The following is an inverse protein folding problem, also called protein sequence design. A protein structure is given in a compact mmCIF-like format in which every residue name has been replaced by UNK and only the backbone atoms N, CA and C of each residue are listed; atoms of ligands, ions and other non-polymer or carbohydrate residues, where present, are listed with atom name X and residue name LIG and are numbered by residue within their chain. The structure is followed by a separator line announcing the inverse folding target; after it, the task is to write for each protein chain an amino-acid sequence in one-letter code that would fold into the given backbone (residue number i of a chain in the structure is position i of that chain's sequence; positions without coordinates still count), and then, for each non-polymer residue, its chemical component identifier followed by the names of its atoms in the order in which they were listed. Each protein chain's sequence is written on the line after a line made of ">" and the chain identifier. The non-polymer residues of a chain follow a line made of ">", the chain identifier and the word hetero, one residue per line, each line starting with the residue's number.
data_IF_527239140448
#
_entry.id   IF_527239140448
#
_cell.length_a   1.000
_cell.length_b   1.000
_cell.length_c   1.000
_cell.angle_alpha   90.00
_cell.angle_beta   90.00
_cell.angle_gamma   90.00
#
_symmetry.space_group_name_H-M   'P 1'
#
loop_
_entity.id
_entity.type
_entity.pdbx_description
1 polymer ?
#
# COMPACT_ATOMS: atom_id res chain seq x y z
N UNK A 1 4.40 36.79 -20.91
CA UNK A 1 5.61 37.42 -21.24
C UNK A 1 5.80 38.82 -20.82
N UNK A 2 5.76 38.81 -18.99
CA UNK A 2 7.22 39.44 -18.48
C UNK A 2 7.38 38.05 -17.42
N UNK A 3 8.04 37.28 -17.41
CA UNK A 3 8.81 36.39 -15.61
C UNK A 3 10.06 37.94 -15.38
N UNK A 4 9.55 38.65 -14.29
CA UNK A 4 10.68 39.23 -13.64
C UNK A 4 11.12 38.13 -12.40
N UNK A 5 12.75 37.67 -12.82
CA UNK A 5 12.91 37.09 -12.56
C UNK A 5 14.26 38.25 -11.72
N UNK A 6 14.02 37.41 -10.01
CA UNK A 6 14.41 38.45 -9.37
C UNK A 6 15.75 37.85 -9.02
N UNK A 7 16.65 38.25 -9.35
CA UNK A 7 18.23 37.12 -8.74
C UNK A 7 18.47 38.61 -7.75
N UNK A 8 18.95 37.86 -6.32
CA UNK A 8 19.66 38.86 -5.68
C UNK A 8 19.58 38.52 -4.04
N UNK A 9 20.58 37.85 -3.69
CA UNK A 9 20.95 37.09 -2.22
C UNK A 9 20.40 38.18 -1.34
N UNK A 10 18.87 38.22 -0.67
CA UNK A 10 18.45 38.97 0.53
C UNK A 10 18.27 38.03 1.61
N UNK A 11 19.22 38.05 2.67
CA UNK A 11 19.15 37.76 4.38
C UNK A 11 18.18 38.23 4.98
N UNK A 12 17.22 37.72 4.98
CA UNK A 12 15.64 38.31 5.94
C UNK A 12 15.80 39.05 6.67
N UNK A 13 16.50 39.14 7.53
CA UNK A 13 16.67 39.95 8.51
C UNK A 13 17.69 40.14 9.65
N UNK A 14 18.80 41.01 9.49
CA UNK A 14 20.08 41.06 10.10
C UNK A 14 19.98 41.76 11.31
N UNK A 15 20.13 41.76 12.33
CA UNK A 15 20.58 42.69 13.43
C UNK A 15 21.60 43.71 13.19
N UNK A 16 21.38 44.93 12.90
CA UNK A 16 22.33 45.70 12.20
C UNK A 16 23.70 45.92 13.13
N UNK A 17 23.68 46.13 14.60
CA UNK A 17 25.08 46.06 15.47
C UNK A 17 24.20 45.91 16.45
N UNK A 18 24.39 45.05 17.43
CA UNK A 18 24.54 44.95 18.94
C UNK A 18 25.65 45.86 20.29
N UNK A 19 24.93 46.92 20.51
CA UNK A 19 25.59 47.73 21.79
C UNK A 19 25.57 47.67 23.16
N UNK A 20 26.55 46.91 23.84
CA UNK A 20 26.21 46.88 25.32
C UNK A 20 26.83 47.97 26.44
N UNK A 21 25.74 48.61 26.48
CA UNK A 21 26.53 50.14 27.28
C UNK A 21 26.10 49.26 28.68
N UNK A 22 26.99 49.69 29.50
CA UNK A 22 27.42 48.86 30.84
C UNK A 22 27.51 50.60 31.71
N UNK A 23 26.62 50.50 32.37
CA UNK A 23 26.36 51.85 33.83
C UNK A 23 26.78 50.71 35.07
N UNK A 24 28.01 50.58 35.14
CA UNK A 24 28.53 50.49 36.41
C UNK A 24 29.87 50.58 36.91
N UNK A 25 30.86 50.73 37.82
CA UNK A 25 31.96 51.25 37.74
C UNK A 25 32.55 50.19 37.76
N UNK A 26 34.15 49.61 36.96
CA UNK A 26 34.25 49.05 36.93
C UNK A 26 35.70 48.80 38.07
N UNK A 27 36.10 47.47 38.23
CA UNK A 27 37.25 47.01 39.13
C UNK A 27 38.19 46.99 38.28
N UNK A 28 39.42 47.15 38.38
CA UNK A 28 40.52 47.39 38.03
C UNK A 28 41.20 46.30 37.42
N UNK A 29 41.68 46.12 35.88
CA UNK A 29 42.22 44.83 35.61
C UNK A 29 41.82 44.45 33.88
N UNK A 30 40.30 44.55 33.25
CA UNK A 30 39.96 44.48 32.22
C UNK A 30 39.34 45.11 31.63
N UNK A 31 39.18 45.30 30.26
CA UNK A 31 38.37 45.97 29.46
C UNK A 31 36.92 45.63 29.53
N UNK A 32 35.90 46.58 29.19
CA UNK A 32 34.28 46.15 28.92
C UNK A 32 34.16 44.90 27.76
N UNK A 33 34.98 44.91 26.73
CA UNK A 33 34.76 44.71 25.64
C UNK A 33 35.14 43.13 25.93
N UNK A 34 36.33 42.71 26.60
CA UNK A 34 36.72 41.29 27.26
C UNK A 34 35.64 40.41 28.30
N UNK A 35 34.90 41.52 29.49
CA UNK A 35 34.12 41.29 29.96
C UNK A 35 32.74 40.78 29.13
N UNK A 36 32.66 41.25 28.38
CA UNK A 36 31.30 41.13 27.63
C UNK A 36 31.44 39.75 26.50
N UNK A 37 32.66 39.67 26.20
CA UNK A 37 33.14 38.48 25.30
C UNK A 37 33.13 37.00 26.44
N UNK A 38 33.77 37.01 27.86
CA UNK A 38 33.87 35.96 28.66
C UNK A 38 32.33 36.12 29.29
N UNK A 39 31.49 36.82 29.14
CA UNK A 39 30.19 36.46 29.73
C UNK A 39 28.84 35.72 28.86
N UNK A 40 29.56 36.02 27.65
CA UNK A 40 28.76 35.48 26.60
C UNK A 40 29.10 33.70 25.70
N UNK A 41 30.90 33.15 26.91
CA UNK A 41 31.04 32.10 27.09
C UNK A 41 30.51 31.12 27.68
N UNK A 42 29.90 29.90 26.76
CA UNK A 42 29.11 28.43 27.76
C UNK A 42 29.65 28.12 28.85
N UNK A 43 29.12 28.05 29.63
CA UNK A 43 29.57 27.58 31.20
C UNK A 43 29.37 25.78 31.24
N UNK A 44 30.70 25.52 31.29
CA UNK A 44 30.22 23.59 31.75
C UNK A 44 29.35 23.13 32.39
N UNK A 45 28.87 22.23 31.79
CA UNK A 45 27.34 21.63 32.23
C UNK A 45 28.09 20.26 32.58
N UNK A 46 29.22 19.67 33.30
CA UNK A 46 29.63 18.25 33.54
C UNK A 46 28.37 17.71 34.34
N UNK A 47 26.95 18.01 35.06
CA UNK A 47 26.41 17.75 35.81
C UNK A 47 24.77 17.73 35.15
N UNK A 48 25.17 17.96 33.69
CA UNK A 48 23.61 18.02 33.25
C UNK A 48 22.81 18.84 33.67
N UNK A 49 22.58 19.64 34.40
CA UNK A 49 21.83 21.18 35.14
C UNK A 49 21.05 21.84 33.93
N UNK A 50 19.31 21.27 33.78
CA UNK A 50 18.97 21.97 32.82
C UNK A 50 19.04 23.26 32.66
N UNK A 51 18.80 24.22 34.44
CA UNK A 51 19.07 25.60 34.16
C UNK A 51 20.55 26.15 33.37
N UNK A 52 21.44 25.14 33.46
CA UNK A 52 22.91 25.76 32.84
C UNK A 52 22.50 25.17 31.54
N UNK A 53 21.72 24.33 31.06
CA UNK A 53 21.45 24.34 29.71
C UNK A 53 20.47 25.86 29.25
N UNK A 54 19.88 25.74 29.66
CA UNK A 54 18.64 27.09 29.34
C UNK A 54 19.57 28.18 29.09
N UNK A 55 20.25 28.71 30.19
CA UNK A 55 21.54 29.42 29.94
C UNK A 55 22.55 29.70 29.03
N UNK A 56 22.62 28.61 28.46
CA UNK A 56 23.81 28.53 28.00
C UNK A 56 23.25 28.80 26.33
N UNK A 57 21.94 28.07 26.56
CA UNK A 57 20.71 28.25 25.02
C UNK A 57 20.76 29.61 24.72
N UNK A 58 20.76 30.77 25.87
CA UNK A 58 20.73 32.36 25.52
C UNK A 58 22.03 33.12 25.41
N UNK A 59 23.07 32.38 25.96
CA UNK A 59 24.12 33.01 25.66
C UNK A 59 24.69 32.49 24.19
N UNK A 60 24.24 31.25 23.28
CA UNK A 60 24.24 31.01 22.36
C UNK A 60 23.58 32.12 21.28
N UNK A 61 22.53 32.26 21.06
CA UNK A 61 21.81 33.17 21.03
C UNK A 61 22.21 34.37 20.44
N UNK A 62 22.77 35.14 22.01
CA UNK A 62 23.48 36.37 22.16
C UNK A 62 24.44 36.24 21.07
N UNK A 63 25.76 35.29 21.48
CA UNK A 63 26.61 35.13 21.20
C UNK A 63 26.65 35.24 19.16
N UNK A 64 25.55 34.45 18.68
CA UNK A 64 25.30 35.30 17.03
C UNK A 64 25.11 36.52 17.02
N UNK A 65 24.14 36.93 18.02
CA UNK A 65 24.78 38.43 17.72
C UNK A 65 26.03 39.37 18.30
N UNK A 66 26.61 38.21 18.93
CA UNK A 66 27.75 38.88 19.98
C UNK A 66 28.84 39.11 18.66
N UNK A 67 28.84 38.15 17.62
CA UNK A 67 30.33 38.33 16.98
C UNK A 67 30.42 39.74 16.23
N UNK A 68 29.53 40.31 16.07
CA UNK A 68 29.95 41.79 15.58
C UNK A 68 29.02 43.20 16.47
N UNK A 69 29.17 42.56 17.63
CA UNK A 69 28.90 43.20 19.45
C UNK A 69 29.93 43.90 19.20
N UNK A 70 29.40 45.63 20.38
CA UNK A 70 30.68 46.52 20.72
C UNK A 70 30.05 47.04 21.97
N UNK A 71 31.34 46.57 23.49
CA UNK A 71 30.76 47.25 24.18
C UNK A 71 31.34 48.16 25.07
N UNK A 72 30.30 49.32 25.86
CA UNK A 72 31.03 50.99 26.19
C UNK A 72 30.55 50.84 27.74
N UNK A 73 31.72 51.33 28.26
CA UNK A 73 31.20 52.06 29.72
C UNK A 73 30.95 53.35 30.03
N UNK A 74 29.54 53.62 30.69
CA UNK A 74 29.15 54.97 30.82
C UNK A 74 29.26 54.98 32.80
N UNK A 75 30.45 55.68 33.10
CA UNK A 75 30.43 55.83 34.76
C UNK A 75 29.50 56.52 35.05
N UNK A 76 28.92 56.40 36.65
CA UNK A 76 28.09 57.05 37.04
C UNK A 76 27.86 58.47 36.85
N UNK A 77 27.04 58.99 36.93
CA UNK A 77 26.66 60.64 36.10
C UNK A 77 27.04 61.41 37.43
N UNK A 78 26.56 61.06 38.52
CA UNK A 78 26.44 61.88 40.23
C UNK A 78 25.61 61.11 40.57
N UNK A 79 25.99 61.45 42.22
CA UNK A 79 25.23 60.71 43.15
C UNK A 79 23.86 60.72 43.41
N UNK A 80 23.30 62.01 43.29
CA UNK A 80 21.97 62.19 43.00
C UNK A 80 21.09 61.78 41.79
N UNK A 81 20.81 60.69 41.72
CA UNK A 81 20.31 59.44 40.39
C UNK A 81 18.77 60.60 40.25
N UNK A 82 18.52 60.84 40.65
CA UNK A 82 16.79 61.68 40.77
C UNK A 82 16.67 62.78 40.43
N UNK A 83 17.83 63.89 40.44
CA UNK A 83 17.77 65.26 39.70
C UNK A 83 18.78 65.25 38.53
N UNK A 84 18.97 63.89 37.66
CA UNK A 84 19.86 63.93 36.66
C UNK A 84 19.30 64.81 35.66
N UNK A 85 18.26 64.91 35.11
CA UNK A 85 17.38 66.02 34.16
C UNK A 85 17.41 66.91 34.37
N UNK A 86 17.97 67.32 35.62
CA UNK A 86 17.43 69.38 36.31
C UNK A 86 19.19 69.13 36.35
N UNK A 87 20.27 68.87 35.99
CA UNK A 87 21.78 69.36 36.69
C UNK A 87 22.15 69.37 34.97
N UNK A 88 22.61 70.39 35.09
CA UNK A 88 23.94 71.33 34.13
C UNK A 88 25.08 69.94 34.27
N UNK A 89 25.60 70.34 32.89
CA UNK A 89 27.01 69.11 32.97
C UNK A 89 28.18 69.38 33.39
N UNK A 90 28.22 70.83 33.75
CA UNK A 90 29.34 71.26 34.94
C UNK A 90 29.08 70.79 36.57
N UNK A 91 27.64 70.01 37.14
CA UNK A 91 27.29 69.55 37.86
C UNK A 91 27.60 68.29 38.19
N UNK A 92 27.59 67.73 36.63
CA UNK A 92 27.98 66.10 36.34
C UNK A 92 29.76 65.75 36.70
N UNK A 93 29.73 64.26 36.69
CA UNK A 93 31.34 63.88 36.83
C UNK A 93 31.98 63.97 35.30
N UNK A 94 32.89 64.79 35.80
CA UNK A 94 33.64 65.48 34.58
C UNK A 94 33.93 64.11 33.57
N UNK A 95 34.51 62.82 34.10
CA UNK A 95 34.64 61.79 33.12
C UNK A 95 33.11 61.11 32.50
N UNK A 96 32.52 61.39 33.19
CA UNK A 96 30.93 61.07 33.03
C UNK A 96 30.55 61.57 31.29
N UNK A 97 30.58 63.02 31.34
CA UNK A 97 30.81 64.21 30.74
C UNK A 97 31.86 63.36 29.24
N UNK A 98 32.76 63.53 29.26
CA UNK A 98 33.79 62.67 28.50
C UNK A 98 32.98 61.54 27.92
N UNK A 99 33.14 60.27 28.91
CA UNK A 99 32.77 59.11 28.48
C UNK A 99 30.99 59.47 27.36
N UNK A 100 30.32 60.06 27.62
CA UNK A 100 28.85 60.66 27.52
C UNK A 100 29.30 60.94 25.84
N UNK A 101 30.26 61.76 25.57
CA UNK A 101 30.55 62.79 24.29
C UNK A 101 31.21 61.36 23.50
N UNK A 102 31.67 60.59 23.94
CA UNK A 102 32.51 59.16 23.27
C UNK A 102 31.77 57.91 23.37
N UNK A 103 30.57 58.11 23.52
CA UNK A 103 29.37 57.22 23.30
C UNK A 103 28.33 57.71 22.51
N UNK A 104 28.39 58.66 21.92
CA UNK A 104 27.92 59.54 21.02
C UNK A 104 28.59 59.35 19.73
N UNK A 105 29.94 59.74 19.43
CA UNK A 105 30.45 59.48 18.62
C UNK A 105 30.48 58.02 17.94
N UNK A 106 30.50 57.08 19.38
CA UNK A 106 30.51 55.74 19.01
C UNK A 106 29.20 55.50 18.19
N UNK A 107 28.09 55.95 18.78
CA UNK A 107 26.68 55.23 17.79
C UNK A 107 26.62 55.87 16.65
N UNK A 108 27.17 57.15 16.45
CA UNK A 108 27.12 57.50 15.12
C UNK A 108 28.33 57.09 14.00
N UNK A 109 29.25 56.30 14.30
CA UNK A 109 29.84 55.51 13.43
C UNK A 109 29.21 54.28 13.22
N UNK A 110 28.78 53.69 14.02
CA UNK A 110 27.77 52.39 13.91
C UNK A 110 26.42 52.02 13.58
N UNK A 111 25.93 53.36 13.20
CA UNK A 111 24.44 53.69 12.72
C UNK A 111 24.79 53.42 11.70
N UNK A 112 23.63 52.38 10.99
CA UNK A 112 23.35 51.94 9.49
C UNK A 112 21.50 51.85 9.01
N UNK A 113 20.98 52.40 8.29
CA UNK A 113 19.49 52.10 7.93
C UNK A 113 19.53 51.15 7.96
N UNK A 114 18.22 50.49 9.21
CA UNK A 114 17.77 49.64 9.05
C UNK A 114 17.32 48.40 7.82
N UNK A 115 17.91 47.56 7.17
CA UNK A 115 17.44 46.80 6.02
C UNK A 115 16.71 45.32 6.74
N UNK A 116 15.32 45.51 6.07
CA UNK A 116 14.58 44.13 5.85
C UNK A 116 14.15 43.54 4.33
N UNK A 117 14.82 42.38 4.62
CA UNK A 117 14.67 41.37 3.03
C UNK A 117 14.96 42.77 2.09
N UNK A 118 16.27 42.51 2.03
CA UNK A 118 16.98 43.83 1.16
C UNK A 118 17.00 44.62 1.15
N UNK A 119 15.51 45.25 1.50
CA UNK A 119 15.47 46.89 1.31
C UNK A 119 15.76 47.66 2.60
N UNK A 120 16.12 49.23 2.42
CA UNK A 120 16.01 49.90 3.20
C UNK A 120 14.67 50.54 4.23
N UNK A 121 14.65 50.21 5.09
CA UNK A 121 13.06 50.74 6.09
C UNK A 121 12.82 51.97 5.87
N UNK A 122 12.07 52.43 5.12
CA UNK A 122 11.36 54.25 5.40
C UNK A 122 10.66 53.74 6.17
N UNK A 123 10.18 55.33 6.65
CA UNK A 123 9.01 55.10 7.80
C UNK A 123 7.56 54.60 7.52
N UNK A 124 7.48 54.78 6.26
CA UNK A 124 5.69 53.91 6.11
C UNK A 124 5.67 52.17 6.68
N UNK A 125 7.32 51.92 5.66
CA UNK A 125 7.44 50.22 5.46
C UNK A 125 7.69 49.83 7.04
N UNK A 126 8.25 50.76 8.35
CA UNK A 126 8.28 50.99 9.56
C UNK A 126 6.99 51.08 10.03
N UNK A 127 5.92 51.60 9.80
CA UNK A 127 4.62 51.53 10.64
C UNK A 127 4.08 50.17 9.94
N UNK A 128 3.84 50.01 8.89
CA UNK A 128 3.21 48.62 8.09
C UNK A 128 3.76 47.69 8.90
N UNK A 129 5.05 46.99 8.90
CA UNK A 129 6.13 46.08 9.36
C UNK A 129 5.37 45.91 11.19
N UNK A 130 5.43 47.16 11.72
CA UNK A 130 5.40 47.12 13.45
C UNK A 130 3.76 46.85 12.91
N UNK A 131 3.00 47.18 12.92
CA UNK A 131 1.77 46.51 13.08
C UNK A 131 1.42 44.90 12.51
N UNK A 132 2.26 44.47 11.60
CA UNK A 132 2.20 43.02 11.42
C UNK A 132 2.71 42.40 12.74
N UNK A 133 3.92 43.05 13.21
CA UNK A 133 4.87 42.04 14.44
C UNK A 133 3.70 42.55 15.48
N UNK A 134 2.58 43.42 15.96
CA UNK A 134 1.64 43.78 16.62
C UNK A 134 1.04 42.69 16.52
N UNK A 135 -0.25 42.16 15.24
CA UNK A 135 -1.17 41.39 15.08
C UNK A 135 -0.40 40.18 15.17
N UNK A 136 0.44 39.59 15.35
CA UNK A 136 0.82 38.40 15.62
C UNK A 136 0.95 38.24 16.53
N UNK A 137 1.58 39.04 17.27
CA UNK A 137 1.88 39.58 19.01
C UNK A 137 0.26 39.07 19.88
N UNK A 138 -0.42 39.39 19.20
CA UNK A 138 -1.99 39.54 19.84
C UNK A 138 -2.53 38.51 19.83
N UNK A 139 -1.99 37.82 18.82
CA UNK A 139 -2.97 36.24 18.45
C UNK A 139 -1.90 35.22 19.33
N UNK A 140 -0.98 35.53 20.28
CA UNK A 140 -0.20 35.02 20.61
C UNK A 140 0.64 33.57 20.11
N UNK A 141 1.16 33.73 18.92
CA UNK A 141 1.78 32.95 17.91
C UNK A 141 3.25 33.37 18.65
N UNK A 142 3.69 33.88 19.59
CA UNK A 142 5.54 33.99 20.10
C UNK A 142 5.54 33.15 21.15
N UNK A 143 5.73 31.69 21.35
CA UNK A 143 6.14 30.98 22.37
C UNK A 143 7.31 32.26 23.13
N UNK A 144 7.01 32.61 24.68
CA UNK A 144 8.05 32.83 25.87
C UNK A 144 9.16 32.10 25.58
N UNK A 145 9.28 31.18 24.89
CA UNK A 145 11.03 30.30 25.40
C UNK A 145 11.88 29.28 24.26
N UNK A 146 10.81 30.25 23.14
CA UNK A 146 11.47 29.67 21.71
C UNK A 146 12.60 30.35 21.36
N UNK A 147 13.82 29.61 20.05
CA UNK A 147 14.48 30.66 19.77
C UNK A 147 13.95 31.58 18.74
N UNK A 148 13.99 32.81 18.99
CA UNK A 148 13.61 33.82 17.74
C UNK A 148 13.72 33.60 16.39
N UNK A 149 14.81 32.57 16.13
CA UNK A 149 14.91 31.71 14.47
C UNK A 149 13.91 30.91 14.04
N UNK A 150 13.48 30.00 15.29
CA UNK A 150 12.80 28.92 14.99
C UNK A 150 10.75 29.52 14.58
N UNK A 151 10.68 30.68 15.62
CA UNK A 151 9.20 31.64 15.57
C UNK A 151 9.40 31.97 14.16
N UNK A 152 10.13 32.78 13.55
CA UNK A 152 10.32 32.88 11.99
C UNK A 152 10.42 31.60 10.52
N UNK A 153 11.10 30.57 11.50
CA UNK A 153 11.31 29.76 10.42
C UNK A 153 10.09 28.69 10.48
N UNK A 154 9.10 29.52 11.72
CA UNK A 154 7.54 28.29 11.56
C UNK A 154 7.13 28.37 9.90
N UNK A 155 6.18 29.65 9.80
CA UNK A 155 5.44 29.48 8.91
C UNK A 155 6.32 29.52 7.41
N UNK A 156 7.57 29.34 7.48
CA UNK A 156 8.52 28.88 6.17
C UNK A 156 8.65 27.28 6.14
N UNK A 157 8.68 26.73 7.19
CA UNK A 157 8.76 25.32 7.64
C UNK A 157 7.11 24.27 6.84
N UNK A 158 5.54 25.66 7.76
CA UNK A 158 4.51 24.76 6.83
C UNK A 158 4.32 25.31 5.97
N UNK A 159 4.45 26.15 5.01
CA UNK A 159 4.58 26.40 3.49
C UNK A 159 5.40 25.18 2.45
N UNK A 160 6.80 25.10 3.22
CA UNK A 160 7.53 23.69 2.36
C UNK A 160 6.74 22.91 2.90
N UNK A 161 6.38 22.23 4.08
CA UNK A 161 5.43 21.30 3.91
C UNK A 161 4.34 21.07 3.09
N UNK A 162 3.51 22.30 2.94
CA UNK A 162 2.08 22.41 2.33
C UNK A 162 3.08 21.67 0.76
N UNK A 163 3.73 22.55 0.13
CA UNK A 163 4.71 22.23 -1.50
C UNK A 163 5.09 20.92 -1.05
N UNK A 164 5.62 20.30 -0.66
CA UNK A 164 5.88 18.82 -0.53
C UNK A 164 4.44 17.63 -0.35
N UNK A 165 3.04 18.03 0.34
CA UNK A 165 1.96 17.77 0.15
C UNK A 165 1.21 17.58 -1.06
N UNK A 166 1.07 18.88 -1.60
CA UNK A 166 0.63 19.39 -2.73
C UNK A 166 1.00 18.06 -3.87
N UNK A 167 2.70 18.08 -3.86
CA UNK A 167 2.84 17.39 -5.05
C UNK A 167 2.73 15.96 -4.69
N UNK A 168 2.66 15.63 -3.08
CA UNK A 168 2.20 13.72 -2.97
C UNK A 168 0.98 13.92 -3.16
N UNK A 169 0.08 14.19 -2.92
CA UNK A 169 -1.13 14.38 -2.93
C UNK A 169 -1.76 13.99 -4.01
N UNK A 170 -0.98 14.69 -5.49
CA UNK A 170 -1.26 14.39 -6.55
C UNK A 170 -1.61 13.05 -6.87
N UNK A 171 -0.62 12.10 -6.42
CA UNK A 171 -0.98 10.54 -6.91
C UNK A 171 -2.00 9.99 -6.56
N UNK A 172 -3.06 9.37 -7.37
CA UNK A 172 -3.46 8.34 -7.15
C UNK A 172 -3.23 6.83 -6.74
N UNK A 173 -3.43 6.55 -5.35
CA UNK A 173 -2.97 5.34 -5.11
C UNK A 173 -3.82 4.44 -5.10
N UNK A 174 -3.29 2.81 -5.07
CA UNK A 174 -1.75 2.31 -4.71
C UNK A 174 -0.99 2.99 -6.02
N UNK A 175 0.54 2.55 -6.11
CA UNK A 175 1.30 2.83 -6.63
C UNK A 175 2.20 2.11 -6.32
N UNK A 176 3.38 1.47 -7.34
CA UNK A 176 4.85 1.18 -7.14
C UNK A 176 5.20 1.82 -6.50
N UNK A 177 6.48 0.90 -5.44
CA UNK A 177 7.18 1.39 -4.36
C UNK A 177 8.35 2.61 -5.01
N UNK A 178 8.80 2.57 -6.02
CA UNK A 178 9.95 2.57 -6.61
C UNK A 178 9.05 4.32 -7.42
N UNK A 179 8.24 4.47 -7.70
CA UNK A 179 7.59 5.33 -8.64
C UNK A 179 7.14 6.62 -7.07
N UNK A 180 6.47 6.00 -5.98
CA UNK A 180 6.48 6.92 -4.65
C UNK A 180 7.98 7.08 -4.16
N UNK A 181 8.70 6.23 -3.95
CA UNK A 181 10.46 6.65 -3.61
C UNK A 181 10.36 7.99 -4.70
N UNK A 182 10.90 8.05 -5.80
CA UNK A 182 10.96 8.99 -7.13
C UNK A 182 10.14 10.00 -6.78
N UNK A 183 8.95 10.27 -6.75
CA UNK A 183 8.22 11.36 -6.07
C UNK A 183 8.51 11.90 -5.04
N UNK A 184 8.66 11.55 -3.68
CA UNK A 184 9.60 11.45 -2.64
C UNK A 184 10.50 12.36 -2.25
N UNK A 185 11.77 11.92 -3.15
CA UNK A 185 12.77 12.42 -3.64
C UNK A 185 12.63 13.38 -4.43
N UNK A 186 11.92 13.80 -5.42
CA UNK A 186 11.51 15.28 -5.75
C UNK A 186 11.20 16.13 -5.51
N UNK A 187 10.00 15.68 -4.32
CA UNK A 187 9.11 16.67 -3.40
C UNK A 187 10.24 17.32 -2.21
N UNK A 188 10.85 16.55 -2.31
CA UNK A 188 11.24 16.62 -1.04
C UNK A 188 12.70 18.29 -1.56
N UNK A 189 13.34 17.11 -2.32
CA UNK A 189 14.07 18.42 -3.58
C UNK A 189 13.63 19.53 -3.28
N UNK A 190 12.29 19.83 -3.87
CA UNK A 190 11.77 21.58 -3.85
C UNK A 190 11.63 21.81 -2.90
N UNK A 191 11.09 21.02 -1.67
CA UNK A 191 11.03 21.58 -0.23
C UNK A 191 12.18 22.46 0.22
N UNK A 192 13.40 21.65 0.42
CA UNK A 192 14.79 21.88 0.52
C UNK A 192 15.15 23.08 -0.50
N UNK A 193 14.63 22.99 -1.50
CA UNK A 193 15.16 24.15 -2.38
C UNK A 193 14.46 26.04 -2.30
N UNK A 194 13.02 25.53 -1.49
CA UNK A 194 12.16 26.18 -0.72
C UNK A 194 12.81 27.02 0.31
N UNK A 195 13.21 26.12 0.98
CA UNK A 195 13.37 26.59 2.60
C UNK A 195 15.01 27.36 2.41
N UNK A 196 16.06 26.48 1.60
CA UNK A 196 17.56 26.99 1.66
C UNK A 196 17.45 28.19 1.34
N UNK A 197 16.14 28.85 0.26
CA UNK A 197 16.01 30.62 -0.02
C UNK A 197 15.10 31.35 1.03
N UNK A 198 14.23 30.81 1.68
CA UNK A 198 13.72 31.41 2.74
C UNK A 198 14.06 31.66 4.13
N UNK A 199 14.44 30.52 4.55
CA UNK A 199 15.25 30.43 5.67
C UNK A 199 16.08 31.55 6.83
N UNK A 200 16.13 31.47 7.99
CA UNK A 200 16.06 32.59 8.96
C UNK A 200 17.27 32.00 9.41
N UNK A 201 18.50 32.44 10.13
CA UNK A 201 20.15 32.37 10.67
C UNK A 201 20.44 31.49 10.16
N UNK A 202 22.12 31.59 9.69
CA UNK A 202 22.71 30.90 8.67
C UNK A 202 23.02 29.75 9.88
N UNK A 203 23.07 29.23 11.75
CA UNK A 203 23.96 28.26 11.98
C UNK A 203 22.53 28.23 12.93
N UNK A 204 21.63 28.45 13.14
CA UNK A 204 20.20 27.89 14.22
C UNK A 204 19.42 27.44 12.89
N UNK A 205 19.39 27.40 11.43
CA UNK A 205 18.91 26.88 10.49
C UNK A 205 19.12 25.55 10.65
N UNK A 206 19.87 25.09 10.84
CA UNK A 206 20.30 23.63 10.95
C UNK A 206 19.68 22.68 11.38
N UNK A 207 18.84 23.56 12.79
CA UNK A 207 17.80 22.79 13.73
C UNK A 207 16.72 22.67 13.05
N UNK A 208 16.17 24.02 12.19
CA UNK A 208 14.89 23.91 11.48
C UNK A 208 15.14 23.30 10.29
N UNK A 209 16.28 23.12 9.79
CA UNK A 209 16.39 22.13 8.29
C UNK A 209 15.99 20.33 9.22
N UNK A 210 16.32 20.36 10.10
CA UNK A 210 16.70 19.29 10.74
C UNK A 210 14.74 18.70 11.01
N UNK A 211 14.47 19.54 11.52
CA UNK A 211 12.89 19.99 12.00
C UNK A 211 11.65 19.27 10.58
N UNK A 212 12.43 19.83 9.59
CA UNK A 212 11.92 20.13 8.01
C UNK A 212 12.03 18.58 7.77
N UNK A 213 13.39 18.13 7.81
CA UNK A 213 13.36 16.44 7.44
C UNK A 213 12.43 15.51 8.15
N UNK A 214 12.48 15.91 9.80
CA UNK A 214 11.81 15.14 10.48
C UNK A 214 10.26 15.08 10.26
N UNK A 215 9.27 16.44 9.87
CA UNK A 215 8.72 16.61 9.49
C UNK A 215 7.92 15.47 7.83
N UNK A 216 8.70 15.94 6.97
CA UNK A 216 8.88 15.04 5.94
C UNK A 216 8.59 13.37 6.05
N UNK A 217 9.27 13.05 7.17
CA UNK A 217 9.62 11.70 7.24
C UNK A 217 7.84 11.24 7.75
N UNK A 218 7.82 11.89 8.51
CA UNK A 218 6.12 11.79 9.04
C UNK A 218 5.48 11.68 7.98
N UNK A 219 5.09 12.39 6.92
CA UNK A 219 4.10 12.65 6.18
C UNK A 219 4.62 11.74 5.27
N UNK A 220 6.24 11.01 5.05
CA UNK A 220 6.00 10.51 3.85
C UNK A 220 5.78 8.63 4.55
N UNK A 221 6.10 8.45 5.41
CA UNK A 221 5.41 6.98 6.39
C UNK A 221 3.85 7.08 6.57
N UNK A 222 3.34 7.77 6.65
CA UNK A 222 2.00 7.83 6.76
C UNK A 222 1.12 7.42 5.08
N UNK A 223 1.98 8.11 4.25
CA UNK A 223 1.73 7.61 2.67
C UNK A 223 1.89 6.55 2.23
N UNK A 224 3.22 6.16 2.99
CA UNK A 224 3.54 4.38 2.43
C UNK A 224 2.58 3.29 3.18
N UNK A 225 2.53 3.60 4.28
CA UNK A 225 1.11 2.79 5.47
C UNK A 225 -0.20 3.06 4.20
N UNK A 226 0.09 4.44 4.01
CA UNK A 226 -1.85 4.37 2.94
C UNK A 226 -1.35 3.31 1.68
N UNK A 227 -0.18 3.23 1.19
CA UNK A 227 -0.24 2.98 -0.16
C UNK A 227 -0.16 1.45 0.21
N UNK A 228 0.48 0.85 1.14
CA UNK A 228 0.45 -0.11 1.37
C UNK A 228 -0.86 -0.91 1.74
N UNK A 229 -1.93 0.36 2.63
CA UNK A 229 -3.09 -0.42 2.76
C UNK A 229 -4.26 -0.74 1.46
N UNK A 230 -4.01 0.51 0.45
CA UNK A 230 -4.96 0.42 -0.81
C UNK A 230 -4.40 -0.74 -1.97
N UNK A 231 -3.21 -0.74 -1.75
CA UNK A 231 -2.35 -2.18 -2.27
C UNK A 231 -2.98 -3.67 -1.83
N UNK A 232 -2.93 -3.54 -1.07
CA UNK A 232 -3.73 -4.97 0.37
C UNK A 232 -4.73 -5.17 0.11
N UNK A 233 -5.63 -4.18 0.03
CA UNK A 233 -7.12 -4.05 -0.56
C UNK A 233 -7.64 -4.46 -1.79
N UNK A 234 -6.74 -3.55 -2.48
CA UNK A 234 -6.55 -3.92 -3.96
C UNK A 234 -6.45 -5.47 -4.38
N UNK A 235 -5.67 -6.29 -3.85
CA UNK A 235 -4.66 -7.18 -4.34
C UNK A 235 -5.62 -8.57 -3.65
N UNK A 236 -6.21 -8.14 -2.48
CA UNK A 236 -6.84 -8.86 -1.62
C UNK A 236 -8.14 -9.15 -2.03
N UNK A 237 -8.89 -8.08 -2.66
CA UNK A 237 -10.19 -8.16 -3.48
C UNK A 237 -10.40 -8.87 -4.97
N UNK A 238 -9.00 -8.87 -5.91
CA UNK A 238 -8.38 -9.68 -7.00
C UNK A 238 -8.31 -11.12 -6.57
N UNK A 239 -7.76 -11.24 -5.42
CA UNK A 239 -7.53 -12.83 -5.08
C UNK A 239 -8.53 -13.57 -4.85
N UNK A 240 -9.89 -12.78 -3.62
CA UNK A 240 -10.94 -13.48 -3.85
C UNK A 240 -11.84 -13.89 -4.43
N UNK A 241 -12.03 -12.84 -5.78
CA UNK A 241 -12.48 -12.98 -6.92
C UNK A 241 -12.27 -14.27 -7.46
N UNK A 242 -10.93 -14.31 -8.00
CA UNK A 242 -10.06 -15.19 -8.46
C UNK A 242 -10.45 -16.94 -7.55
N UNK A 243 -10.47 -16.77 -6.20
CA UNK A 243 -10.64 -17.91 -5.43
C UNK A 243 -11.94 -17.97 -5.40
N UNK A 244 -13.15 -17.18 -5.37
CA UNK A 244 -14.54 -17.72 -5.49
C UNK A 244 -14.40 -17.96 -7.24
N UNK A 245 -14.40 -17.77 -8.42
CA UNK A 245 -14.08 -18.10 -9.57
C UNK A 245 -13.69 -19.66 -9.59
N UNK A 246 -12.31 -19.69 -9.30
CA UNK A 246 -12.38 -21.47 -9.15
C UNK A 246 -12.55 -22.24 -8.13
N UNK A 247 -13.03 -21.69 -6.94
CA UNK A 247 -14.47 -22.38 -6.39
C UNK A 247 -15.62 -23.17 -6.46
N UNK A 248 -16.47 -22.14 -7.96
CA UNK A 248 -16.85 -22.52 -8.68
C UNK A 248 -16.91 -23.39 -9.77
N UNK A 249 -16.00 -23.31 -10.50
CA UNK A 249 -15.18 -24.27 -11.15
C UNK A 249 -15.21 -25.86 -10.99
N UNK A 250 -14.93 -26.10 -9.27
CA UNK A 250 -15.01 -27.43 -8.93
C UNK A 250 -16.39 -28.11 -8.50
N UNK A 251 -17.03 -27.10 -8.74
CA UNK A 251 -18.25 -27.70 -7.90
C UNK A 251 -19.39 -27.93 -9.38
N UNK A 252 -18.97 -27.63 -10.51
CA UNK A 252 -19.32 -28.55 -11.94
C UNK A 252 -19.66 -29.48 -12.18
N UNK A 253 -20.71 -29.79 -12.59
CA UNK A 253 -21.53 -30.84 -12.90
C UNK A 253 -21.11 -31.89 -13.73
N UNK A 254 -20.40 -31.43 -15.08
CA UNK A 254 -19.29 -32.18 -15.72
C UNK A 254 -17.98 -31.57 -14.84
N UNK A 255 -17.16 -32.58 -14.78
CA UNK A 255 -16.08 -31.79 -14.55
C UNK A 255 -15.20 -31.52 -15.53
N UNK A 256 -14.51 -30.46 -15.80
CA UNK A 256 -13.39 -30.34 -17.01
C UNK A 256 -12.12 -29.77 -16.31
N UNK A 257 -11.14 -30.14 -16.58
CA UNK A 257 -9.56 -29.75 -16.01
C UNK A 257 -9.50 -28.93 -17.50
N UNK A 258 -9.53 -28.81 -18.79
CA UNK A 258 -9.08 -27.59 -19.47
C UNK A 258 -9.60 -25.73 -18.96
N UNK A 259 -11.51 -26.20 -18.71
CA UNK A 259 -11.93 -24.96 -18.04
C UNK A 259 -11.15 -24.69 -16.99
N UNK A 260 -10.57 -25.65 -16.07
CA UNK A 260 -9.88 -25.20 -14.42
C UNK A 260 -8.73 -24.03 -14.83
N UNK A 261 -8.08 -24.73 -16.10
CA UNK A 261 -6.75 -24.12 -16.41
C UNK A 261 -6.73 -22.97 -17.05
N UNK A 262 -7.87 -22.89 -17.72
CA UNK A 262 -8.01 -21.49 -18.85
C UNK A 262 -8.43 -20.44 -17.92
N UNK A 263 -9.69 -20.75 -16.60
CA UNK A 263 -9.91 -20.04 -15.77
C UNK A 263 -8.99 -19.50 -14.78
N UNK A 264 -7.60 -20.67 -14.33
CA UNK A 264 -6.39 -19.94 -13.83
C UNK A 264 -5.71 -19.10 -14.26
N UNK A 265 -5.85 -19.59 -15.65
CA UNK A 265 -4.69 -18.75 -16.53
C UNK A 265 -4.89 -17.50 -16.65
N UNK A 266 -5.99 -17.27 -16.75
CA UNK A 266 -6.93 -15.79 -16.96
C UNK A 266 -7.09 -15.14 -15.53
N UNK A 267 -7.38 -15.31 -14.78
CA UNK A 267 -6.97 -15.18 -12.95
C UNK A 267 -5.63 -14.82 -12.94
N UNK A 268 -4.42 -15.36 -12.88
CA UNK A 268 -3.22 -15.38 -12.70
C UNK A 268 -2.76 -13.92 -13.67
N UNK A 269 -3.33 -13.65 -15.10
CA UNK A 269 -3.26 -12.33 -16.15
C UNK A 269 -3.87 -11.49 -15.76
N UNK A 270 -5.35 -11.70 -14.82
CA UNK A 270 -5.68 -10.61 -14.63
C UNK A 270 -5.03 -10.18 -12.98
N UNK A 271 -4.77 -10.61 -12.53
CA UNK A 271 -4.04 -10.21 -10.95
C UNK A 271 -3.13 -9.86 -11.62
N UNK A 272 -1.85 -9.74 -12.21
CA UNK A 272 -0.52 -9.58 -12.17
C UNK A 272 -0.82 -8.07 -13.61
N UNK A 273 -1.49 -8.08 -13.93
CA UNK A 273 -2.62 -6.72 -14.37
C UNK A 273 -2.90 -5.77 -13.36
N UNK A 274 -3.64 -6.32 -13.05
CA UNK A 274 -4.52 -5.56 -11.94
C UNK A 274 -4.59 -5.09 -10.38
N UNK A 275 -3.34 -5.88 -9.91
CA UNK A 275 -2.93 -5.66 -8.58
C UNK A 275 -1.51 -4.96 -8.86
N UNK A 276 -1.51 -3.73 -7.92
CA UNK A 276 -0.54 -2.57 -8.04
C UNK A 276 -0.10 -2.55 -6.63
N UNK A 277 1.13 -2.04 -6.43
CA UNK A 277 1.78 -1.79 -5.58
C UNK A 277 2.73 -2.63 -4.06
N UNK A 278 3.05 -2.23 -3.08
CA UNK A 278 3.81 -3.42 -2.73
C UNK A 278 3.40 -4.52 -1.92
N UNK A 279 2.14 -4.69 -2.02
CA UNK A 279 1.35 -6.31 -1.37
C UNK A 279 1.59 -7.08 -2.58
N UNK A 280 1.52 -6.45 -4.09
CA UNK A 280 1.61 -7.45 -5.26
C UNK A 280 2.44 -8.96 -5.45
N UNK A 281 4.12 -8.88 -4.77
CA UNK A 281 5.04 -9.77 -4.37
C UNK A 281 4.08 -10.39 -3.26
N UNK A 282 3.61 -10.36 -2.55
CA UNK A 282 3.15 -11.01 -1.61
C UNK A 282 2.04 -12.14 -1.89
N UNK A 283 1.18 -11.34 -2.77
CA UNK A 283 0.19 -11.94 -3.49
C UNK A 283 -0.02 -12.69 -4.60
N UNK A 284 1.10 -12.39 -5.26
CA UNK A 284 1.39 -13.44 -6.13
C UNK A 284 2.63 -14.24 -5.89
N UNK A 285 3.41 -14.66 -4.75
CA UNK A 285 3.42 -15.35 -3.82
C UNK A 285 2.38 -16.84 -3.66
N UNK A 286 1.77 -16.02 -3.16
CA UNK A 286 0.65 -16.90 -2.76
C UNK A 286 -0.30 -17.68 -3.38
N UNK A 287 -0.42 -16.57 -5.13
CA UNK A 287 -0.66 -17.33 -5.94
C UNK A 287 0.01 -18.64 -7.02
N UNK A 288 1.40 -17.85 -7.19
CA UNK A 288 2.10 -18.47 -7.99
C UNK A 288 3.37 -19.87 -7.53
N UNK A 289 2.78 -19.96 -6.02
CA UNK A 289 3.77 -21.63 -5.11
C UNK A 289 2.53 -22.79 -5.63
N UNK A 290 3.10 -22.79 -7.21
CA UNK A 290 2.54 -24.69 -7.79
C UNK A 290 4.07 -25.01 -8.28
N UNK A 291 5.13 -24.27 -7.92
CA UNK A 291 6.33 -24.64 -8.39
C UNK A 291 7.96 -24.36 -7.51
N UNK A 292 7.77 -24.66 -6.34
CA UNK A 292 8.97 -24.93 -5.17
C UNK A 292 8.98 -26.44 -4.50
N UNK A 293 9.28 -27.23 -4.98
CA UNK A 293 10.28 -28.63 -4.80
C UNK A 293 11.53 -27.94 -3.84
N UNK A 294 12.05 -26.80 -3.32
CA UNK A 294 12.46 -26.10 -2.26
C UNK A 294 12.53 -25.72 -1.39
N UNK A 295 12.10 -26.92 -0.82
CA UNK A 295 11.60 -26.54 0.85
C UNK A 295 12.39 -27.76 1.20
N UNK A 296 13.02 -28.47 0.62
CA UNK A 296 13.48 -30.10 0.88
C UNK A 296 15.40 -29.29 1.03
N UNK A 297 15.43 -28.29 0.41
CA UNK A 297 17.34 -27.59 0.68
C UNK A 297 17.70 -26.48 1.79
N UNK A 298 16.68 -26.01 2.30
CA UNK A 298 16.85 -25.16 3.56
C UNK A 298 16.56 -25.89 4.64
N UNK A 299 15.37 -26.91 5.22
CA UNK A 299 15.68 -28.06 5.92
C UNK A 299 17.03 -28.99 6.44
N UNK A 300 17.29 -29.15 5.10
CA UNK A 300 18.94 -29.59 5.12
C UNK A 300 19.93 -28.65 5.78
N UNK A 301 20.05 -27.48 5.63
CA UNK A 301 21.24 -26.16 5.97
C UNK A 301 20.93 -26.10 7.64
N UNK A 302 19.40 -25.58 7.99
CA UNK A 302 19.60 -25.29 9.43
C UNK A 302 19.60 -26.47 10.23
N UNK A 303 19.81 -28.02 9.99
CA UNK A 303 20.21 -28.96 11.00
C UNK A 303 21.71 -28.47 11.15
N UNK A 304 22.67 -27.87 10.46
CA UNK A 304 24.16 -27.62 10.10
C UNK A 304 24.36 -26.98 11.01
N UNK A 305 23.85 -25.63 11.83
CA UNK A 305 23.97 -24.63 12.71
C UNK A 305 23.44 -24.65 13.76
N UNK A 306 22.78 -25.98 14.17
CA UNK A 306 22.33 -26.50 15.05
C UNK A 306 23.66 -26.59 16.54
N UNK A 307 24.69 -25.92 16.89
CA UNK A 307 25.33 -25.62 18.14
C UNK A 307 24.88 -24.11 18.94
N UNK A 308 24.53 -24.26 19.91
CA UNK A 308 24.57 -22.85 20.74
C UNK A 308 22.99 -22.17 20.47
N UNK A 309 22.33 -22.87 21.49
CA UNK A 309 21.28 -22.57 23.17
C UNK A 309 20.62 -20.86 22.53
N UNK A 310 19.63 -20.98 21.77
CA UNK A 310 18.54 -20.19 22.10
C UNK A 310 17.44 -20.83 22.10
N UNK A 311 16.27 -21.29 22.99
CA UNK A 311 15.18 -21.72 22.46
C UNK A 311 14.18 -21.49 22.41
N UNK A 312 13.51 -19.63 22.64
CA UNK A 312 12.60 -18.77 22.69
C UNK A 312 12.64 -18.48 21.44
N UNK A 313 13.79 -18.15 20.53
CA UNK A 313 14.38 -17.27 18.94
C UNK A 313 13.61 -18.50 18.06
N UNK A 314 13.95 -19.54 18.41
CA UNK A 314 13.43 -20.67 17.28
C UNK A 314 12.17 -20.98 17.49
N UNK A 315 11.29 -20.81 18.28
CA UNK A 315 9.73 -21.08 18.10
C UNK A 315 8.74 -20.26 17.45
N UNK A 316 9.56 -18.97 18.10
CA UNK A 316 8.79 -17.67 17.14
C UNK A 316 8.79 -17.56 15.89
N UNK A 317 10.11 -18.03 14.92
CA UNK A 317 10.82 -18.38 13.72
C UNK A 317 9.54 -19.03 13.19
N UNK A 318 9.38 -20.29 14.27
CA UNK A 318 9.21 -21.49 13.48
C UNK A 318 7.71 -21.18 13.60
N UNK A 319 6.73 -20.82 14.38
CA UNK A 319 5.44 -20.29 14.14
C UNK A 319 5.17 -19.32 13.44
N UNK A 320 6.03 -18.14 12.78
CA UNK A 320 5.76 -17.73 11.78
C UNK A 320 5.70 -18.63 10.69
N UNK A 321 6.96 -18.99 10.37
CA UNK A 321 7.37 -19.81 9.09
C UNK A 321 6.20 -20.88 8.97
N UNK A 322 5.68 -21.76 9.99
CA UNK A 322 4.39 -22.07 10.37
C UNK A 322 2.88 -21.47 9.26
N UNK A 323 2.98 -19.92 10.29
CA UNK A 323 1.88 -19.17 9.78
C UNK A 323 2.42 -18.84 8.25
N UNK A 324 3.27 -18.50 7.93
CA UNK A 324 3.33 -18.12 6.66
C UNK A 324 3.67 -19.68 5.26
N UNK A 325 4.08 -20.27 5.70
CA UNK A 325 3.88 -22.13 4.92
C UNK A 325 2.22 -22.41 5.10
N UNK A 326 1.35 -22.08 6.05
CA UNK A 326 0.00 -22.57 5.81
C UNK A 326 -0.70 -21.36 4.78
N UNK A 327 -0.32 -20.51 5.33
CA UNK A 327 -1.14 -19.09 3.82
C UNK A 327 -0.86 -19.55 2.68
N UNK A 328 0.12 -20.41 2.20
CA UNK A 328 0.66 -20.66 0.66
C UNK A 328 0.04 -21.49 -0.18
N UNK A 329 -0.34 -22.61 1.27
CA UNK A 329 -0.84 -23.79 0.55
C UNK A 329 -2.45 -24.05 -0.10
N UNK A 330 -2.92 -23.04 0.28
CA UNK A 330 -4.50 -23.54 -0.11
C UNK A 330 -5.03 -23.56 -1.36
N UNK A 331 -3.90 -22.91 -2.86
CA UNK A 331 -4.13 -22.81 -4.02
C UNK A 331 -3.66 -24.23 -4.34
N UNK A 332 -2.33 -24.72 -4.27
CA UNK A 332 -1.73 -25.90 -4.26
C UNK A 332 -2.58 -26.42 -4.18
N UNK A 333 -3.45 -26.77 -2.69
CA UNK A 333 -4.26 -27.94 -2.50
C UNK A 333 -5.63 -28.42 -3.05
N UNK A 334 -6.51 -26.98 -3.38
CA UNK A 334 -7.35 -26.76 -3.92
C UNK A 334 -7.15 -27.18 -5.39
N UNK A 335 -5.75 -27.07 -5.84
CA UNK A 335 -5.89 -27.53 -7.64
C UNK A 335 -5.43 -29.25 -7.27
N UNK A 336 -4.26 -29.95 -6.32
CA UNK A 336 -4.60 -31.19 -5.74
C UNK A 336 -5.98 -31.78 -5.70
N UNK A 337 -6.30 -31.27 -4.42
CA UNK A 337 -8.29 -31.96 -4.25
C UNK A 337 -9.06 -31.64 -5.59
N UNK A 338 -8.91 -30.77 -6.22
CA UNK A 338 -8.96 -30.83 -7.48
C UNK A 338 -9.12 -32.18 -8.57
N UNK A 339 -7.85 -32.31 -8.82
CA UNK A 339 -7.78 -33.42 -9.44
C UNK A 339 -8.55 -34.36 -8.84
N UNK A 340 -7.52 -34.79 -7.46
CA UNK A 340 -8.73 -35.82 -7.05
C UNK A 340 -9.82 -36.38 -7.22
N UNK A 341 -10.54 -35.03 -6.87
CA UNK A 341 -12.53 -35.06 -7.00
C UNK A 341 -12.62 -34.74 -8.49
N UNK A 342 -12.27 -34.46 -9.48
CA UNK A 342 -11.95 -34.94 -10.38
C UNK A 342 -11.91 -36.11 -11.11
N UNK A 343 -11.01 -36.71 -10.90
CA UNK A 343 -10.74 -38.20 -11.05
C UNK A 343 -11.85 -38.87 -10.85
N UNK A 344 -12.59 -39.04 -9.25
CA UNK A 344 -13.37 -39.34 -8.62
C UNK A 344 -14.84 -39.57 -9.59
N UNK A 345 -15.08 -38.58 -9.70
CA UNK A 345 -16.24 -38.14 -10.23
C UNK A 345 -15.79 -38.27 -12.04
N UNK A 346 -15.27 -38.50 -12.71
CA UNK A 346 -14.91 -39.36 -13.96
C UNK A 346 -15.28 -40.43 -13.84
N UNK A 347 -14.65 -41.33 -13.18
CA UNK A 347 -14.71 -42.53 -12.89
C UNK A 347 -16.22 -43.00 -12.56
N UNK A 348 -16.54 -42.46 -11.49
CA UNK A 348 -18.31 -42.63 -11.47
C UNK A 348 -18.93 -42.32 -12.33
N UNK A 349 -18.87 -41.35 -12.98
CA UNK A 349 -19.88 -40.99 -14.31
C UNK A 349 -19.58 -42.29 -15.39
N UNK A 350 -17.95 -42.78 -15.88
CA UNK A 350 -18.08 -43.63 -16.58
C UNK A 350 -18.22 -44.98 -15.93
N UNK A 351 -18.56 -45.37 -14.97
CA UNK A 351 -18.92 -46.76 -14.58
C UNK A 351 -20.47 -46.45 -14.70
N UNK A 352 -21.23 -45.29 -14.37
CA UNK A 352 -22.60 -45.39 -14.42
C UNK A 352 -23.14 -45.38 -15.81
N UNK A 353 -22.17 -44.60 -17.02
CA UNK A 353 -22.57 -44.59 -18.07
C UNK A 353 -22.31 -46.17 -18.87
N UNK A 354 -21.25 -47.19 -18.04
CA UNK A 354 -21.35 -47.91 -18.98
C UNK A 354 -22.58 -49.05 -18.52
N UNK A 355 -22.82 -49.22 -17.30
CA UNK A 355 -24.29 -49.73 -17.45
C UNK A 355 -25.45 -49.17 -17.89
N UNK A 356 -25.45 -48.33 -17.81
CA UNK A 356 -26.55 -47.50 -18.35
C UNK A 356 -26.59 -48.02 -20.06
N UNK A 357 -25.61 -47.65 -20.85
CA UNK A 357 -25.63 -48.33 -21.89
C UNK A 357 -25.32 -49.79 -22.36
N UNK A 358 -25.73 -50.89 -21.35
CA UNK A 358 -25.88 -52.22 -21.16
C UNK A 358 -27.44 -51.98 -21.49
N UNK A 359 -28.24 -51.27 -20.84
CA UNK A 359 -29.88 -51.09 -20.33
C UNK A 359 -29.86 -50.76 -22.11
N UNK A 360 -29.54 -49.88 -22.84
CA UNK A 360 -29.51 -48.97 -23.38
C UNK A 360 -29.96 -50.05 -24.88
N UNK A 361 -28.43 -51.19 -24.86
CA UNK A 361 -27.77 -51.83 -25.81
C UNK A 361 -28.97 -52.82 -26.04
N UNK A 362 -29.32 -53.42 -24.83
CA UNK A 362 -30.18 -54.80 -24.45
C UNK A 362 -31.90 -54.17 -24.95
N UNK A 363 -32.46 -52.93 -24.58
CA UNK A 363 -33.63 -52.62 -24.47
C UNK A 363 -34.16 -51.98 -25.57
N UNK A 364 -33.15 -51.13 -25.80
CA UNK A 364 -33.99 -49.93 -26.66
C UNK A 364 -33.70 -50.11 -28.43
N UNK A 365 -31.75 -50.21 -28.76
CA UNK A 365 -31.26 -50.70 -29.85
C UNK A 365 -31.32 -52.45 -30.32
N UNK A 366 -31.14 -53.13 -29.12
CA UNK A 366 -31.25 -54.56 -29.23
C UNK A 366 -29.97 -55.06 -30.22
N UNK A 367 -28.84 -54.30 -29.71
CA UNK A 367 -27.71 -54.31 -30.74
C UNK A 367 -26.99 -55.30 -29.59
N UNK A 368 -26.77 -56.29 -30.30
CA UNK A 368 -25.39 -57.49 -29.49
C UNK A 368 -24.19 -56.55 -29.06
N UNK A 369 -23.96 -56.69 -29.91
CA UNK A 369 -22.25 -55.88 -30.12
C UNK A 369 -22.04 -54.93 -28.82
N UNK A 370 -22.87 -53.76 -29.30
CA UNK A 370 -22.72 -52.41 -28.07
C UNK A 370 -23.14 -53.08 -26.71
N UNK A 371 -24.27 -54.17 -26.53
CA UNK A 371 -23.82 -54.93 -25.19
C UNK A 371 -22.82 -55.14 -24.80
N UNK A 372 -21.96 -55.93 -25.60
CA UNK A 372 -20.76 -56.86 -25.09
C UNK A 372 -19.68 -55.73 -25.03
N UNK A 373 -19.76 -54.69 -26.14
CA UNK A 373 -18.63 -53.60 -25.66
C UNK A 373 -18.64 -52.77 -24.21
N UNK A 374 -20.20 -52.73 -24.03
CA UNK A 374 -20.43 -51.76 -22.71
C UNK A 374 -20.08 -52.92 -21.45
N UNK A 375 -20.63 -54.05 -21.60
CA UNK A 375 -20.02 -55.27 -20.65
C UNK A 375 -18.61 -55.22 -20.33
N UNK A 376 -17.39 -55.14 -21.51
CA UNK A 376 -16.02 -54.90 -21.28
C UNK A 376 -15.49 -54.06 -20.58
N UNK A 377 -16.02 -52.82 -20.88
CA UNK A 377 -15.65 -51.38 -20.54
C UNK A 377 -16.19 -51.52 -19.12
N UNK A 378 -17.12 -51.83 -18.87
CA UNK A 378 -17.47 -52.24 -17.30
C UNK A 378 -16.83 -53.19 -16.36
N UNK A 379 -16.36 -54.43 -16.43
CA UNK A 379 -15.41 -54.85 -16.39
C UNK A 379 -14.21 -54.21 -16.43
N UNK A 380 -13.60 -53.81 -17.37
CA UNK A 380 -12.40 -53.40 -17.40
C UNK A 380 -12.30 -52.21 -16.32
N UNK A 381 -13.34 -51.10 -16.49
CA UNK A 381 -13.26 -50.12 -15.37
C UNK A 381 -13.14 -50.44 -13.87
N UNK A 382 -14.16 -51.85 -13.57
CA UNK A 382 -14.07 -52.64 -11.91
C UNK A 382 -12.83 -53.14 -11.41
N UNK A 383 -11.90 -53.69 -13.08
CA UNK A 383 -11.21 -54.51 -12.33
C UNK A 383 -9.96 -53.42 -12.44
N UNK A 384 -9.85 -52.57 -13.46
CA UNK A 384 -8.46 -51.41 -13.39
C UNK A 384 -8.35 -50.65 -12.18
N UNK A 385 -9.30 -50.55 -11.55
CA UNK A 385 -9.49 -49.71 -9.99
C UNK A 385 -9.03 -50.92 -9.13
N UNK A 386 -9.37 -51.77 -9.16
CA UNK A 386 -8.78 -53.17 -7.75
C UNK A 386 -7.24 -53.23 -8.03
N UNK A 387 -6.72 -53.26 -9.69
CA UNK A 387 -5.41 -53.52 -9.66
C UNK A 387 -4.34 -52.87 -9.14
N UNK A 388 -4.61 -51.68 -8.55
CA UNK A 388 -3.82 -50.24 -7.55
C UNK A 388 -4.28 -50.50 -6.49
N UNK A 389 -3.17 -50.57 -5.94
CA UNK A 389 -3.09 -50.78 -3.80
C UNK A 389 -3.25 -48.99 -3.83
N UNK A 390 -3.75 -48.10 -4.54
CA UNK A 390 -4.42 -46.48 -4.29
C UNK A 390 -4.35 -45.48 -5.73
N UNK A 391 -5.83 -44.82 -5.03
CA UNK A 391 -6.35 -43.82 -6.01
C UNK A 391 -5.27 -42.72 -6.62
N UNK A 392 -4.21 -42.58 -6.14
CA UNK A 392 -3.11 -41.97 -7.09
C UNK A 392 -2.33 -42.31 -8.10
N UNK A 393 -1.64 -43.57 -7.08
CA UNK A 393 -1.09 -44.73 -8.13
C UNK A 393 -2.28 -44.83 -9.89
N UNK A 394 -3.50 -44.44 -9.88
CA UNK A 394 -4.27 -44.83 -10.73
C UNK A 394 -4.03 -43.77 -11.65
N UNK A 395 -4.02 -42.46 -11.33
CA UNK A 395 -4.56 -41.24 -11.78
C UNK A 395 -2.90 -40.66 -12.45
N UNK A 396 -2.04 -41.23 -12.25
CA UNK A 396 -1.00 -41.47 -13.04
C UNK A 396 -0.40 -41.99 -14.05
N UNK A 397 -1.41 -43.46 -14.17
CA UNK A 397 -0.89 -43.97 -15.60
C UNK A 397 -1.43 -43.98 -16.82
N UNK A 398 -0.36 -43.91 -17.65
CA UNK A 398 -0.48 -43.50 -19.03
C UNK A 398 -1.99 -43.61 -19.89
N UNK A 399 -2.12 -44.68 -19.05
CA UNK A 399 -3.70 -45.46 -20.19
C UNK A 399 -4.84 -44.46 -18.97
N UNK A 400 -4.58 -44.48 -17.84
CA UNK A 400 -5.80 -42.84 -17.42
C UNK A 400 -5.39 -41.70 -18.23
N UNK A 401 -4.58 -41.38 -18.73
CA UNK A 401 -4.30 -40.18 -19.44
C UNK A 401 -5.14 -39.87 -20.51
N UNK A 402 -4.86 -40.96 -21.20
CA UNK A 402 -5.98 -41.47 -22.22
C UNK A 402 -6.99 -41.95 -22.49
N UNK A 403 -8.04 -42.23 -21.55
CA UNK A 403 -9.31 -41.84 -20.92
C UNK A 403 -9.74 -40.81 -20.75
N UNK A 404 -8.70 -40.23 -19.82
CA UNK A 404 -9.50 -38.42 -19.28
C UNK A 404 -9.31 -37.40 -20.96
N UNK A 405 -8.15 -37.18 -21.81
CA UNK A 405 -8.01 -36.78 -22.95
C UNK A 405 -9.06 -37.25 -23.85
N UNK A 406 -9.44 -37.97 -23.75
CA UNK A 406 -10.61 -38.58 -24.40
C UNK A 406 -11.75 -38.46 -24.19
N UNK A 407 -12.47 -38.13 -23.15
CA UNK A 407 -13.44 -37.89 -22.08
C UNK A 407 -13.66 -36.17 -22.25
N UNK A 408 -12.39 -35.26 -22.23
CA UNK A 408 -11.78 -34.03 -22.09
C UNK A 408 -12.63 -33.76 -23.41
N UNK A 409 -11.90 -34.44 -24.78
CA UNK A 409 -12.00 -34.13 -25.79
C UNK A 409 -13.91 -34.36 -26.51
N UNK A 410 -14.41 -35.30 -25.30
CA UNK A 410 -16.07 -35.24 -25.84
C UNK A 410 -17.01 -34.28 -24.68
N UNK A 411 -16.72 -33.97 -23.83
CA UNK A 411 -17.24 -33.28 -23.20
C UNK A 411 -16.84 -31.60 -23.21
N UNK A 412 -16.03 -31.43 -23.89
CA UNK A 412 -15.24 -29.94 -24.22
C UNK A 412 -14.76 -29.77 -25.45
N UNK A 413 -15.51 -29.56 -26.75
CA UNK A 413 -15.76 -29.68 -28.05
C UNK A 413 -15.69 -28.15 -28.04
N UNK A 414 -15.12 -27.05 -29.10
CA UNK A 414 -15.43 -25.90 -29.17
C UNK A 414 -16.57 -25.62 -29.76
N UNK A 415 -17.52 -26.66 -30.21
CA UNK A 415 -19.08 -26.26 -30.60
C UNK A 415 -19.70 -26.61 -29.73
N UNK A 416 -19.84 -27.86 -28.80
CA UNK A 416 -21.05 -28.12 -27.71
C UNK A 416 -20.43 -27.88 -26.62
N UNK A 417 -21.02 -26.92 -25.55
CA UNK A 417 -20.59 -27.61 -24.10
C UNK A 417 -21.54 -28.38 -23.44
N UNK A 418 -21.23 -29.32 -23.24
CA UNK A 418 -22.15 -30.50 -22.81
C UNK A 418 -22.90 -30.44 -21.72
N UNK A 419 -21.84 -29.60 -20.73
CA UNK A 419 -22.37 -29.01 -18.95
C UNK A 419 -23.78 -28.19 -19.55
N UNK A 420 -23.64 -27.40 -20.28
CA UNK A 420 -24.66 -26.66 -20.41
C UNK A 420 -25.82 -27.25 -21.22
N UNK A 421 -25.66 -28.19 -22.34
CA UNK A 421 -25.71 -28.90 -23.32
C UNK A 421 -26.79 -30.17 -23.02
N UNK A 422 -26.37 -30.92 -21.91
CA UNK A 422 -26.61 -32.35 -21.67
C UNK A 422 -27.79 -32.75 -21.36
N UNK A 423 -28.64 -32.02 -21.06
CA UNK A 423 -30.00 -31.75 -20.46
C UNK A 423 -30.78 -31.53 -21.63
N UNK A 424 -30.69 -30.51 -22.41
CA UNK A 424 -31.55 -30.59 -23.77
C UNK A 424 -31.74 -31.26 -24.44
N UNK A 425 -30.11 -32.31 -24.63
CA UNK A 425 -30.15 -32.90 -25.55
C UNK A 425 -30.83 -34.02 -25.64
N UNK A 426 -30.47 -34.71 -24.10
CA UNK A 426 -31.07 -36.18 -23.47
C UNK A 426 -32.79 -35.85 -24.13
N UNK A 427 -33.12 -34.74 -23.66
CA UNK A 427 -34.83 -34.22 -23.83
C UNK A 427 -35.02 -34.50 -25.03
N UNK A 428 -34.16 -34.13 -25.68
CA UNK A 428 -34.62 -33.74 -27.71
C UNK A 428 -34.38 -35.10 -27.95
N UNK A 429 -33.70 -35.90 -27.26
CA UNK A 429 -33.43 -37.67 -27.84
C UNK A 429 -34.58 -38.47 -27.18
N UNK A 430 -35.13 -38.15 -25.86
CA UNK A 430 -36.03 -38.85 -25.79
C UNK A 430 -37.49 -38.56 -26.18
N UNK A 431 -37.56 -37.24 -26.65
CA UNK A 431 -38.77 -36.93 -27.44
C UNK A 431 -38.94 -37.37 -29.08
N UNK A 432 -37.85 -37.78 -29.49
CA UNK A 432 -36.95 -38.17 -31.06
C UNK A 432 -37.89 -39.69 -30.64
N UNK A 433 -36.86 -40.49 -29.36
CA UNK A 433 -37.73 -41.93 -29.58
C UNK A 433 -39.26 -41.99 -29.05
N UNK A 434 -39.53 -41.13 -28.89
CA UNK A 434 -41.10 -40.99 -28.20
C UNK A 434 -41.86 -40.81 -29.54
N UNK A 435 -41.55 -39.96 -30.24
CA UNK A 435 -41.79 -39.59 -31.55
C UNK A 435 -41.86 -40.63 -32.63
N UNK A 436 -40.59 -41.46 -32.81
CA UNK A 436 -40.69 -42.48 -33.71
C UNK A 436 -41.32 -43.61 -33.34
N UNK A 437 -41.92 -43.85 -32.11
CA UNK A 437 -41.93 -44.82 -31.52
C UNK A 437 -43.91 -44.69 -31.14
N UNK A 438 -44.14 -43.22 -31.51
CA UNK A 438 -45.65 -43.36 -31.53
C UNK A 438 -46.10 -43.08 -33.12
N UNK A 439 -45.38 -42.59 -33.64
CA UNK A 439 -45.65 -42.32 -34.97
C UNK A 439 -45.35 -43.02 -36.36
N UNK A 440 -43.89 -43.86 -36.02
CA UNK A 440 -43.35 -44.78 -36.70
C UNK A 440 -44.21 -46.40 -36.91
N UNK A 441 -44.68 -46.31 -35.93
CA UNK A 441 -45.01 -48.08 -35.28
C UNK A 441 -46.24 -48.01 -36.23
N UNK A 442 -46.71 -47.36 -36.62
CA UNK A 442 -47.83 -48.09 -38.15
C UNK A 442 -47.83 -48.28 -38.99
N UNK A 443 -47.14 -48.29 -39.84
CA UNK A 443 -46.91 -49.05 -41.22
C UNK A 443 -45.99 -50.05 -40.87
N UNK A 444 -46.74 -51.46 -40.83
CA UNK A 444 -46.84 -52.72 -41.82
C UNK A 444 -47.37 -53.47 -40.58
N UNK A 445 -48.97 -53.80 -41.13
CA UNK A 445 -49.10 -54.87 -40.82
C UNK A 445 -50.72 -55.32 -41.68
N UNK A 446 -50.94 -55.75 -42.51
CA UNK A 446 -52.53 -56.56 -43.45
C UNK A 446 -53.39 -55.42 -44.37
N UNK A 447 -52.69 -55.64 -45.37
CA UNK A 447 -54.37 -55.40 -46.39
C UNK A 447 -55.26 -56.84 -46.29
N UNK A 448 -55.60 -56.69 -45.35
CA UNK A 448 -56.87 -57.08 -45.30
C UNK A 448 -58.10 -56.29 -45.69
N UNK A 449 -58.72 -56.78 -46.92
CA UNK A 449 -60.23 -56.21 -47.06
C UNK A 449 -61.57 -56.51 -45.99
N UNK A 450 -61.93 -55.91 -45.45
CA UNK A 450 -63.71 -56.31 -45.53
C UNK A 450 -64.25 -54.82 -44.81
N UNK A 451 -65.07 -54.32 -45.46
CA UNK A 451 -66.28 -53.42 -45.47
C UNK A 451 -66.80 -53.91 -44.92
N UNK A 452 -67.92 -53.88 -44.01
CA UNK A 452 -69.44 -54.38 -43.82
C UNK A 452 -70.66 -53.66 -44.52
N UNK A 453 -71.13 -54.38 -45.90
CA UNK A 453 -72.64 -54.05 -46.39
C UNK A 453 -73.99 -53.64 -45.31
N UNK A 454 -74.25 -53.41 -44.93
CA UNK A 454 -75.40 -52.44 -44.84
C UNK A 454 -76.71 -53.30 -45.08
N UNK A 455 -77.41 -53.96 -44.70
CA UNK A 455 -78.94 -54.36 -45.40
C UNK A 455 -79.98 -54.68 -44.70
N UNK A 456 -80.83 -53.97 -44.26
CA UNK A 456 -81.71 -54.30 -43.64
C UNK A 456 -82.40 -55.02 -44.35
N UNK A 457 -83.29 -56.27 -43.77
CA UNK A 457 -85.02 -56.32 -44.40
C UNK A 457 -85.88 -57.21 -44.10
N UNK A 458 -86.62 -57.44 -42.96
CA UNK A 458 -87.89 -58.55 -43.11
C UNK A 458 -87.39 -60.17 -42.85
N UNK A 459 -88.07 -60.52 -41.20
CA UNK A 459 -89.13 -61.17 -41.74
C UNK A 459 -89.07 -62.91 -41.22
N UNK A 460 -89.26 -63.35 -40.11
CA UNK A 460 -90.11 -64.34 -39.75
C UNK A 460 -89.43 -65.65 -39.01
N UNK A 461 -89.18 -65.76 -37.92
CA UNK A 461 -89.32 -66.95 -37.06
C UNK A 461 -89.93 -68.18 -38.02
N UNK A 462 -89.16 -69.40 -38.33
CA UNK A 462 -89.81 -70.96 -37.85
C UNK A 462 -88.84 -71.60 -36.52
N UNK A 463 -89.10 -71.55 -35.58
CA UNK A 463 -88.78 -72.82 -34.86
C UNK A 463 -87.35 -73.94 -34.96
N UNK A 464 -86.75 -73.67 -34.05
CA UNK A 464 -86.28 -75.22 -33.52
C UNK A 464 -86.58 -76.54 -33.45
N UNK A 465 -85.74 -77.46 -34.03
CA UNK A 465 -85.42 -78.36 -32.52
C UNK A 465 -84.31 -79.55 -33.39
N UNK A 466 -83.01 -79.62 -32.83
CA UNK A 466 -82.32 -80.69 -31.82
C UNK A 466 -82.05 -81.72 -32.76
N UNK A 467 -80.91 -82.56 -33.04
CA UNK A 467 -80.17 -82.63 -31.84
C UNK A 467 -78.71 -82.33 -31.56
#
# INVERSE_FOLDING_TARGET
>A
MFVSRVKGQDVAFEPAKLLWLIQRDFLQGKSVQQMVNEALQRVPNDNGDKYIDEVNQIRDSLAVMGNNSTAFSLPQPHLQRTKLCDMEDKELEPLYVKRREQLKQLVSSIVKPKIVQGRTLNGKDFVSFLQQILEALNKGEIPSTGSLVEIFNKAILDRCLKVYREKMDGLGLPVPVDKLQKLHEMANGDARILFDKQHFGKHHAAQSALKLEDDIKKVYRNLLLANEYQSSKLCEARFSECEDKMDHLQVLKLPSMAKFNAGFTHCNQSFVKECVGPSKESYERRMSKVCLLILNTVVMSVTKVWKEGTRAVVILCIDIFYGIAISTQMLAKSRALFIKEYNNKLFNWLVTFSLVMVVIGRFVIKFFLLEIAAWVMFIFLETYTRMFWSAESLYYNPAWHIIVSSWETIVYSPILDLDRWAVPIVIMLLFGVLYWRCFGGRRKRGRGSLLPLYKNSYNSSRRSRSD
#
